data_IF_747273198343
#
_entry.id   IF_747273198343
#
_cell.length_a   1.000
_cell.length_b   1.000
_cell.length_c   1.000
_cell.angle_alpha   90.00
_cell.angle_beta   90.00
_cell.angle_gamma   90.00
#
_symmetry.space_group_name_H-M   'P 1'
#
loop_
_entity.id
_entity.type
_entity.pdbx_description
1 polymer ?
#
# COMPACT_ATOMS: atom_id res chain seq x y z
N UNK A 1 -8.65 -5.18 -23.59
CA UNK A 1 -8.34 -5.09 -22.10
C UNK A 1 -9.65 -4.65 -21.56
N UNK A 2 -10.59 -4.37 -20.17
CA UNK A 2 -11.57 -2.89 -20.08
C UNK A 2 -10.83 -2.18 -19.36
N UNK A 3 -11.42 -0.87 -19.53
CA UNK A 3 -11.21 0.45 -18.78
C UNK A 3 -11.54 0.45 -17.58
N UNK A 4 -9.99 0.97 -16.42
CA UNK A 4 -10.13 0.75 -15.48
C UNK A 4 -11.37 0.82 -14.11
N UNK A 5 -12.56 1.93 -14.75
CA UNK A 5 -13.38 2.15 -14.29
C UNK A 5 -14.63 1.05 -14.59
N UNK A 6 -14.71 0.47 -15.57
CA UNK A 6 -15.45 -0.86 -15.71
C UNK A 6 -14.69 -1.88 -14.97
N UNK A 7 -13.41 -1.86 -14.59
CA UNK A 7 -12.57 -3.07 -13.38
C UNK A 7 -13.54 -2.51 -12.55
N UNK A 8 -13.54 -1.58 -11.94
CA UNK A 8 -14.02 -1.00 -10.39
C UNK A 8 -15.53 -1.98 -10.43
N UNK A 9 -16.26 -1.94 -11.52
CA UNK A 9 -17.41 -2.18 -10.87
C UNK A 9 -17.48 -3.96 -11.51
N UNK A 10 -17.02 -4.33 -12.40
CA UNK A 10 -17.31 -5.20 -12.91
C UNK A 10 -16.15 -6.76 -12.85
N UNK A 11 -14.89 -6.30 -12.63
CA UNK A 11 -13.85 -6.95 -11.90
C UNK A 11 -14.43 -7.94 -10.84
N UNK A 12 -13.49 -9.31 -11.05
CA UNK A 12 -13.59 -10.15 -10.13
C UNK A 12 -14.64 -11.34 -9.77
N UNK A 13 -15.54 -10.13 -9.85
CA UNK A 13 -17.04 -11.55 -9.83
C UNK A 13 -17.63 -11.46 -11.01
N UNK A 14 -17.96 -12.72 -11.97
CA UNK A 14 -18.66 -13.07 -12.85
C UNK A 14 -19.32 -14.12 -12.62
N UNK A 15 -21.11 -13.44 -12.45
CA UNK A 15 -21.78 -14.69 -12.11
C UNK A 15 -22.70 -15.37 -13.23
N UNK A 16 -22.44 -16.68 -12.63
CA UNK A 16 -23.42 -17.55 -14.26
C UNK A 16 -25.29 -17.23 -14.05
N UNK A 17 -25.50 -18.23 -14.82
CA UNK A 17 -26.39 -17.72 -15.57
C UNK A 17 -27.82 -18.49 -13.46
N UNK A 18 -28.54 -17.69 -12.86
CA UNK A 18 -28.59 -17.72 -12.06
C UNK A 18 -28.26 -17.47 -11.09
N UNK A 19 -27.19 -16.90 -10.91
CA UNK A 19 -26.20 -16.52 -9.59
C UNK A 19 -26.32 -15.06 -9.65
N UNK A 20 -26.04 -15.13 -8.11
CA UNK A 20 -26.35 -13.60 -7.72
C UNK A 20 -25.48 -12.32 -8.43
N UNK A 21 -25.99 -11.54 -8.78
CA UNK A 21 -25.41 -11.02 -9.33
C UNK A 21 -24.61 -9.85 -8.65
N UNK A 22 -24.74 -9.77 -6.98
CA UNK A 22 -23.66 -9.34 -5.98
C UNK A 22 -22.72 -10.04 -6.02
N UNK A 23 -21.66 -9.90 -5.70
CA UNK A 23 -20.73 -11.00 -5.08
C UNK A 23 -21.41 -11.26 -3.50
N UNK A 24 -21.23 -12.73 -3.45
CA UNK A 24 -21.94 -13.60 -2.60
C UNK A 24 -20.86 -13.28 -1.07
N UNK A 25 -21.27 -12.98 -0.15
CA UNK A 25 -20.35 -13.47 1.36
C UNK A 25 -20.01 -14.75 1.62
N UNK A 26 -19.29 -15.69 1.09
CA UNK A 26 -19.38 -17.00 1.62
C UNK A 26 -18.10 -17.32 2.88
N UNK A 27 -19.64 -17.32 3.76
CA UNK A 27 -19.03 -17.18 5.42
C UNK A 27 -19.27 -18.68 6.23
N UNK A 28 -17.89 -19.37 5.48
CA UNK A 28 -17.79 -20.59 5.57
C UNK A 28 -16.24 -20.81 6.47
N UNK A 29 -16.17 -21.35 7.11
CA UNK A 29 -14.60 -22.19 7.67
C UNK A 29 -14.19 -23.32 6.67
N UNK A 30 -15.06 -24.09 6.05
CA UNK A 30 -14.77 -25.45 5.24
C UNK A 30 -15.84 -25.59 4.54
N UNK A 31 -15.28 -26.22 3.05
CA UNK A 31 -15.77 -27.03 2.35
C UNK A 31 -16.11 -28.17 1.69
N UNK A 32 -17.28 -28.99 1.64
CA UNK A 32 -17.35 -29.69 1.29
C UNK A 32 -16.82 -30.49 -0.33
N UNK A 33 -16.56 -31.43 -0.54
CA UNK A 33 -15.77 -32.69 -1.18
C UNK A 33 -16.69 -34.06 -1.23
N UNK A 34 -16.65 -34.83 -2.62
CA UNK A 34 -17.30 -35.64 -2.64
C UNK A 34 -16.13 -36.51 -2.04
N UNK A 35 -15.17 -36.64 -2.45
CA UNK A 35 -14.17 -38.10 -2.46
C UNK A 35 -13.02 -37.28 -1.88
N UNK A 36 -11.93 -38.44 -0.93
CA UNK A 36 -10.83 -37.96 -0.53
C UNK A 36 -9.76 -37.74 -1.28
N UNK A 37 -10.24 -38.05 -2.37
CA UNK A 37 -8.92 -37.87 -3.41
C UNK A 37 -9.09 -36.69 -4.16
N UNK A 38 -10.04 -35.56 -4.13
CA UNK A 38 -10.24 -34.66 -4.74
C UNK A 38 -9.86 -33.56 -3.65
N UNK A 39 -9.86 -33.75 -2.42
CA UNK A 39 -9.48 -33.10 -1.32
C UNK A 39 -7.96 -33.34 -1.87
N UNK A 40 -6.98 -34.69 -1.58
CA UNK A 40 -6.00 -34.71 -1.68
C UNK A 40 -4.82 -33.55 -2.24
N UNK A 41 -5.80 -33.75 -3.91
CA UNK A 41 -5.06 -32.78 -4.97
C UNK A 41 -5.22 -31.53 -4.36
N UNK A 42 -6.07 -31.07 -3.33
CA UNK A 42 -6.36 -29.56 -3.44
C UNK A 42 -4.79 -29.75 -2.21
N UNK A 43 -4.90 -30.16 -1.41
CA UNK A 43 -3.59 -30.16 -0.37
C UNK A 43 -2.10 -30.67 -1.42
N UNK A 44 -2.21 -31.14 -2.36
CA UNK A 44 -1.02 -31.61 -2.91
C UNK A 44 -0.78 -30.08 -4.15
N UNK A 45 -1.79 -29.02 -4.31
CA UNK A 45 -1.68 -28.27 -5.20
C UNK A 45 -1.85 -28.33 -6.61
N UNK A 46 -2.61 -29.64 -6.80
CA UNK A 46 -2.49 -30.53 -8.39
C UNK A 46 -4.05 -30.22 -8.84
N UNK A 47 -4.72 -29.29 -7.63
CA UNK A 47 -6.52 -28.96 -8.47
C UNK A 47 -6.99 -27.49 -7.68
N UNK A 48 -7.32 -26.64 -8.40
CA UNK A 48 -8.26 -25.23 -7.62
C UNK A 48 -9.64 -25.39 -6.98
N UNK A 49 -9.35 -24.98 -5.92
CA UNK A 49 -10.58 -24.99 -5.06
C UNK A 49 -10.40 -24.45 -3.81
N UNK A 50 -11.43 -24.79 -3.22
CA UNK A 50 -11.36 -23.71 -1.72
C UNK A 50 -11.65 -25.22 -0.63
N UNK A 51 -11.17 -25.22 0.16
CA UNK A 51 -11.03 -26.12 0.89
C UNK A 51 -11.10 -25.83 2.83
N UNK A 52 -10.36 -24.86 2.78
CA UNK A 52 -10.28 -23.95 4.51
C UNK A 52 -10.07 -22.31 4.12
N UNK A 53 -10.73 -21.48 4.45
CA UNK A 53 -10.81 -20.20 4.26
C UNK A 53 -9.85 -19.30 4.95
N UNK A 54 -9.02 -20.11 5.65
CA UNK A 54 -7.81 -19.51 5.99
C UNK A 54 -6.54 -19.39 5.09
N UNK A 55 -6.70 -20.35 3.87
CA UNK A 55 -6.12 -20.17 2.70
C UNK A 55 -6.80 -19.22 1.92
N UNK A 56 -7.86 -19.39 1.65
CA UNK A 56 -8.63 -19.43 0.27
C UNK A 56 -10.30 -19.38 0.82
N UNK A 57 -10.74 -18.26 0.25
CA UNK A 57 -12.21 -17.89 0.08
C UNK A 57 -12.65 -17.30 -1.12
N UNK A 58 -14.05 -18.01 -1.95
CA UNK A 58 -14.27 -16.84 -2.89
C UNK A 58 -14.77 -15.70 -2.89
N UNK A 59 -14.90 -14.90 -1.84
CA UNK A 59 -15.50 -13.79 -1.53
C UNK A 59 -14.02 -13.04 -1.49
N UNK A 60 -13.20 -13.86 -0.94
CA UNK A 60 -11.62 -12.87 -0.86
C UNK A 60 -11.19 -12.96 -1.91
N UNK A 61 -11.19 -14.10 -2.86
CA UNK A 61 -10.38 -13.94 -4.34
C UNK A 61 -11.16 -13.51 -5.07
N UNK A 62 -12.00 -12.76 -4.87
CA UNK A 62 -13.04 -12.62 -6.16
C UNK A 62 -12.69 -11.19 -6.32
N UNK A 63 -12.35 -10.38 -4.89
CA UNK A 63 -11.70 -9.01 -4.41
C UNK A 63 -10.31 -8.63 -4.99
N UNK A 64 -9.70 -9.92 -4.65
CA UNK A 64 -8.35 -9.70 -5.16
C UNK A 64 -8.11 -10.09 -6.31
N UNK A 65 -8.73 -10.84 -6.95
CA UNK A 65 -8.81 -10.29 -8.45
C UNK A 65 -8.99 -9.32 -9.15
N UNK A 66 -10.34 -8.91 -8.75
CA UNK A 66 -10.26 -7.34 -8.83
C UNK A 66 -9.50 -6.30 -8.88
N UNK A 67 -8.15 -6.13 -7.77
CA UNK A 67 -7.62 -5.24 -6.93
C UNK A 67 -6.13 -5.79 -8.05
N UNK A 68 -5.77 -7.48 -8.32
CA UNK A 68 -4.95 -7.48 -9.39
C UNK A 68 -5.64 -6.86 -10.75
N UNK A 69 -6.53 -6.97 -11.38
CA UNK A 69 -6.75 -6.58 -12.56
C UNK A 69 -6.42 -4.93 -12.93
N UNK A 70 -6.93 -4.56 -11.44
CA UNK A 70 -6.52 -3.02 -11.53
C UNK A 70 -5.54 -2.13 -11.72
N UNK A 71 -4.41 -3.08 -10.18
CA UNK A 71 -2.92 -2.34 -10.97
C UNK A 71 -2.66 -3.11 -12.11
N UNK A 72 -2.73 -4.19 -12.71
CA UNK A 72 -2.42 -4.85 -13.82
C UNK A 72 -1.60 -6.19 -13.63
N UNK A 73 -1.77 -6.80 -12.43
CA UNK A 73 -0.79 -7.89 -12.36
C UNK A 73 -1.41 -9.18 -12.39
N UNK A 74 -0.67 -10.21 -12.15
CA UNK A 74 -1.52 -11.66 -12.89
C UNK A 74 -1.96 -12.45 -11.58
N UNK A 75 -1.91 -11.70 -10.35
CA UNK A 75 -2.55 -12.77 -9.24
C UNK A 75 -2.26 -11.46 -8.31
N UNK A 76 -3.33 -11.91 -7.21
CA UNK A 76 -3.66 -11.08 -5.73
C UNK A 76 -3.67 -12.28 -4.70
N UNK A 77 -3.70 -11.47 -3.51
CA UNK A 77 -4.06 -11.84 -2.12
C UNK A 77 -4.34 -10.94 -1.15
N UNK A 78 -5.38 -11.15 -0.57
CA UNK A 78 -5.87 -10.08 0.70
C UNK A 78 -5.47 -11.08 1.71
N UNK A 79 -5.13 -9.85 2.55
CA UNK A 79 -4.78 -9.84 4.07
C UNK A 79 -5.38 -9.04 5.14
N UNK A 80 -5.46 -9.24 6.34
CA UNK A 80 -5.85 -9.08 7.57
C UNK A 80 -5.65 -7.34 8.04
N UNK A 81 -4.63 -6.90 7.36
CA UNK A 81 -3.85 -5.36 7.30
C UNK A 81 -2.78 -4.99 6.40
N UNK A 82 -2.59 -4.11 5.91
CA UNK A 82 -1.38 -3.32 5.30
C UNK A 82 -0.04 -3.92 5.85
N UNK A 83 0.02 -3.87 6.92
CA UNK A 83 0.93 -4.16 7.89
C UNK A 83 1.26 -5.97 7.60
N UNK A 84 0.26 -6.63 7.55
CA UNK A 84 0.48 -8.07 7.45
C UNK A 84 0.98 -8.13 5.53
N UNK A 85 0.79 -7.35 5.07
CA UNK A 85 0.84 -7.39 3.48
C UNK A 85 2.16 -6.84 3.17
N UNK A 86 2.67 -5.91 3.85
CA UNK A 86 4.54 -5.37 3.57
C UNK A 86 5.04 -6.83 4.20
N UNK A 87 4.57 -7.03 5.37
CA UNK A 87 5.66 -8.21 6.26
C UNK A 87 5.73 -9.43 5.87
N UNK A 88 4.35 -9.89 4.55
CA UNK A 88 4.26 -11.24 3.88
C UNK A 88 5.01 -10.64 2.71
N UNK A 89 5.42 -9.63 1.93
CA UNK A 89 5.61 -9.30 0.92
C UNK A 89 6.94 -9.12 0.92
N UNK A 90 8.27 -9.27 1.89
CA UNK A 90 9.72 -9.29 2.18
C UNK A 90 9.71 -10.55 2.63
N UNK A 91 8.86 -11.33 3.69
CA UNK A 91 8.81 -12.56 4.59
C UNK A 91 9.06 -13.73 2.90
N UNK A 92 8.23 -13.40 2.46
CA UNK A 92 7.45 -14.37 1.05
C UNK A 92 9.24 -14.78 0.39
N UNK A 93 10.07 -13.98 0.37
CA UNK A 93 11.73 -14.22 -0.17
C UNK A 93 12.95 -14.00 0.50
N UNK A 94 12.41 -13.70 1.92
CA UNK A 94 13.75 -13.26 2.86
C UNK A 94 13.71 -14.54 3.67
N UNK A 95 14.67 -14.66 4.14
CA UNK A 95 14.80 -15.81 5.16
C UNK A 95 15.94 -14.88 6.12
N UNK A 96 16.22 -16.00 7.63
CA UNK A 96 17.15 -15.36 8.37
C UNK A 96 18.99 -15.57 7.76
N UNK A 97 19.12 -14.01 7.89
CA UNK A 97 20.76 -14.05 7.89
C UNK A 97 20.33 -13.06 5.60
N UNK A 98 19.03 -13.12 5.64
CA UNK A 98 18.88 -12.52 4.31
C UNK A 98 18.63 -10.73 5.12
N UNK A 99 19.25 -9.57 3.66
CA UNK A 99 19.13 -8.53 3.87
C UNK A 99 17.68 -7.52 2.93
N UNK A 100 17.23 -6.85 2.92
CA UNK A 100 16.66 -5.80 1.95
C UNK A 100 17.13 -4.36 1.81
N UNK A 101 16.67 -3.18 1.61
CA UNK A 101 17.01 -2.17 0.88
C UNK A 101 15.05 -1.44 1.40
N UNK A 102 15.14 -0.81 2.20
CA UNK A 102 14.26 0.44 1.96
C UNK A 102 14.42 2.19 1.95
N UNK A 103 13.56 2.65 1.65
CA UNK A 103 13.77 3.84 1.08
C UNK A 103 13.41 4.40 2.79
N UNK A 104 14.08 5.42 3.78
CA UNK A 104 13.28 6.21 4.77
C UNK A 104 12.25 6.59 4.90
N UNK A 105 12.47 7.22 3.60
CA UNK A 105 10.29 7.89 3.89
C UNK A 105 9.21 6.77 3.62
N UNK A 106 8.99 5.72 4.86
CA UNK A 106 7.91 5.50 4.59
C UNK A 106 6.75 5.28 6.07
N UNK A 107 5.85 4.85 6.06
CA UNK A 107 5.04 4.85 6.75
C UNK A 107 5.63 4.00 8.15
N UNK A 108 5.63 4.89 9.05
CA UNK A 108 6.42 4.49 11.11
C UNK A 108 5.62 3.25 11.15
N UNK A 109 4.85 2.89 10.76
CA UNK A 109 4.80 1.27 11.34
C UNK A 109 5.50 0.09 10.50
N UNK A 110 5.69 0.05 9.22
CA UNK A 110 6.53 -0.18 8.28
C UNK A 110 7.99 -0.03 9.13
N UNK A 111 8.02 1.37 8.96
CA UNK A 111 9.67 1.57 9.67
C UNK A 111 10.02 0.38 10.53
N UNK A 112 9.08 0.54 11.51
CA UNK A 112 9.49 -0.18 12.89
C UNK A 112 9.09 -1.58 12.62
N UNK A 113 8.65 -1.99 11.91
CA UNK A 113 8.93 -3.52 11.09
C UNK A 113 9.60 -3.60 10.77
N UNK A 114 9.99 -3.10 10.03
CA UNK A 114 11.99 -3.18 9.35
C UNK A 114 12.79 -3.29 9.75
N UNK A 115 12.79 -1.96 11.07
CA UNK A 115 14.36 -1.83 11.75
C UNK A 115 14.33 -2.69 13.27
N UNK A 116 13.40 -3.44 13.40
CA UNK A 116 12.91 -3.86 14.72
C UNK A 116 12.20 -5.31 14.75
N UNK A 117 11.45 -5.46 13.94
CA UNK A 117 10.75 -6.90 14.05
C UNK A 117 11.26 -8.21 13.19
N UNK A 118 11.34 -7.45 11.91
CA UNK A 118 12.16 -8.23 11.04
C UNK A 118 13.46 -8.63 11.36
N UNK A 119 14.33 -7.78 12.38
CA UNK A 119 15.77 -7.88 12.84
C UNK A 119 15.46 -9.00 13.52
N UNK A 120 14.39 -9.01 14.52
CA UNK A 120 14.50 -10.48 15.03
C UNK A 120 14.14 -11.47 14.82
N UNK A 121 13.85 -11.70 13.58
CA UNK A 121 13.65 -12.70 12.72
C UNK A 121 15.03 -13.29 11.90
N UNK A 122 15.60 -12.74 11.84
CA UNK A 122 16.95 -12.67 11.74
C UNK A 122 17.58 -11.77 9.83
N UNK A 123 16.61 -11.33 9.94
CA UNK A 123 16.37 -10.47 8.46
C UNK A 123 16.48 -8.89 8.85
N UNK A 124 17.80 -8.49 7.95
CA UNK A 124 18.37 -6.73 8.22
C UNK A 124 18.06 -5.98 7.17
N UNK A 125 17.50 -4.56 7.56
CA UNK A 125 17.05 -3.74 6.74
C UNK A 125 17.99 -2.85 6.34
N UNK A 126 18.35 -1.86 5.25
CA UNK A 126 19.46 -0.92 5.03
C UNK A 126 18.23 0.40 4.68
N UNK A 127 18.21 1.38 5.40
CA UNK A 127 17.45 2.42 4.77
C UNK A 127 17.93 3.49 3.97
N UNK A 128 17.25 3.91 3.35
CA UNK A 128 18.06 5.14 1.92
C UNK A 128 17.37 5.99 2.18
N UNK A 129 17.92 7.44 1.99
CA UNK A 129 17.05 8.56 1.39
C UNK A 129 16.93 8.08 0.04
N UNK A 130 15.69 8.42 -0.54
CA UNK A 130 15.23 8.33 -1.88
C UNK A 130 15.53 9.25 -2.88
N UNK A 131 16.07 10.60 -2.39
CA UNK A 131 16.88 11.38 -3.07
C UNK A 131 18.09 11.74 -2.78
N UNK A 132 18.59 10.80 -2.19
CA UNK A 132 20.07 10.40 -2.85
C UNK A 132 20.03 10.21 -4.33
N UNK A 133 22.03 10.02 -4.37
CA UNK A 133 22.34 9.54 -5.80
C UNK A 133 22.11 8.42 -5.94
N UNK A 134 22.26 7.69 -7.09
CA UNK A 134 22.48 6.23 -7.48
C UNK A 134 23.30 5.29 -7.24
N UNK A 135 24.77 6.53 -7.03
CA UNK A 135 25.95 5.49 -6.35
C UNK A 135 25.79 5.81 -4.59
N UNK A 136 24.95 6.50 -4.27
CA UNK A 136 24.87 6.13 -2.93
C UNK A 136 23.94 4.82 -2.49
N UNK A 137 22.54 5.01 -3.35
CA UNK A 137 21.89 3.97 -2.56
C UNK A 137 22.64 2.65 -2.93
N UNK A 138 23.35 2.49 -4.66
CA UNK A 138 24.18 1.28 -4.58
C UNK A 138 25.16 0.41 -3.73
N UNK A 139 25.28 1.44 -2.53
CA UNK A 139 26.12 1.33 -1.59
C UNK A 139 25.47 0.37 -0.55
N UNK A 140 24.30 0.60 -0.11
CA UNK A 140 23.04 -0.39 0.26
C UNK A 140 23.36 -1.90 -0.38
N UNK A 141 23.25 -2.13 -1.61
CA UNK A 141 23.17 -3.31 -1.74
C UNK A 141 24.67 -4.53 -1.04
N UNK A 142 23.56 -5.62 -0.78
CA UNK A 142 25.02 -6.48 -0.33
C UNK A 142 24.77 -7.90 -1.25
N UNK A 143 25.31 -9.24 -1.22
CA UNK A 143 26.06 -10.14 -1.80
C UNK A 143 24.07 -10.80 -1.26
N UNK A 144 23.70 -10.81 0.13
CA UNK A 144 22.15 -11.19 0.13
C UNK A 144 21.11 -10.45 0.27
N UNK A 145 21.23 -8.92 -0.75
CA UNK A 145 20.00 -8.16 -0.53
C UNK A 145 19.09 -8.88 -1.68
N UNK A 146 17.85 -9.22 -1.39
CA UNK A 146 16.72 -9.76 -1.42
C UNK A 146 15.81 -8.80 -2.22
N UNK A 147 15.43 -7.46 -2.08
CA UNK A 147 14.46 -6.82 -2.62
C UNK A 147 14.77 -5.45 -2.49
N UNK A 148 14.14 -4.15 -3.17
CA UNK A 148 14.13 -2.94 -2.40
C UNK A 148 12.63 -2.64 -2.40
N UNK A 149 12.68 -2.05 -1.36
CA UNK A 149 10.76 -1.45 -0.96
C UNK A 149 10.72 -0.17 -0.59
N UNK A 150 9.92 0.64 -0.72
CA UNK A 150 9.30 1.52 -1.07
C UNK A 150 7.93 2.40 -1.24
N UNK A 151 7.30 3.14 -0.75
CA UNK A 151 6.08 3.49 -1.10
C UNK A 151 5.88 4.66 -1.80
N UNK A 152 4.85 4.61 -2.97
CA UNK A 152 4.69 5.70 -4.07
C UNK A 152 4.34 6.54 -3.31
N UNK A 153 3.93 7.34 -2.53
CA UNK A 153 4.04 8.53 -1.44
C UNK A 153 3.83 7.88 0.10
N UNK A 154 5.20 8.61 0.31
CA UNK A 154 5.43 8.19 1.81
C UNK A 154 4.24 9.50 2.98
N UNK A 155 4.05 8.38 3.73
CA UNK A 155 3.19 8.80 4.98
C UNK A 155 4.12 8.80 6.14
N UNK A 156 3.85 10.20 6.70
CA UNK A 156 3.25 11.53 6.49
C UNK A 156 4.18 12.42 5.61
N UNK A 157 5.22 12.48 5.37
CA UNK A 157 6.50 13.52 4.69
C UNK A 157 5.76 13.87 3.20
N UNK A 158 4.88 12.74 2.49
CA UNK A 158 4.11 13.30 0.81
C UNK A 158 5.37 13.39 0.15
N UNK A 159 6.17 12.74 0.75
CA UNK A 159 7.40 12.69 -0.85
C UNK A 159 7.15 11.69 -2.02
N UNK A 160 7.76 11.51 -2.87
CA UNK A 160 7.04 10.83 -3.96
C UNK A 160 8.08 9.90 -4.65
N UNK A 161 7.87 9.24 -4.28
CA UNK A 161 9.35 8.34 -5.25
C UNK A 161 8.94 7.60 -6.57
N UNK A 162 10.58 7.76 -7.11
CA UNK A 162 10.80 7.75 -8.55
C UNK A 162 10.91 6.33 -8.73
N UNK A 163 9.09 5.60 -9.03
CA UNK A 163 9.52 4.18 -9.35
C UNK A 163 10.24 3.58 -10.05
N UNK A 164 10.22 4.16 -11.46
CA UNK A 164 11.22 3.62 -12.68
C UNK A 164 12.88 3.85 -12.09
N UNK A 165 12.88 4.71 -11.60
CA UNK A 165 14.31 4.78 -11.29
C UNK A 165 14.70 3.64 -10.02
N UNK A 166 13.81 3.54 -8.92
CA UNK A 166 14.09 2.36 -7.97
C UNK A 166 13.87 0.80 -8.75
N UNK A 167 12.93 1.07 -9.36
CA UNK A 167 13.03 -0.60 -10.16
C UNK A 167 14.14 -1.02 -11.03
N UNK A 168 14.75 0.30 -11.95
CA UNK A 168 15.59 0.25 -12.71
C UNK A 168 17.28 -0.37 -11.63
N UNK A 169 17.26 0.44 -10.81
CA UNK A 169 18.31 -0.17 -9.41
C UNK A 169 18.04 -1.46 -9.07
N UNK A 170 16.82 -1.50 -8.71
CA UNK A 170 17.10 -2.98 -7.94
C UNK A 170 17.02 -4.35 -9.24
N UNK A 171 16.82 -3.75 -10.36
CA UNK A 171 17.02 -5.02 -11.75
C UNK A 171 18.23 -5.21 -11.64
N UNK A 172 18.84 -3.78 -12.23
CA UNK A 172 20.30 -3.80 -12.09
C UNK A 172 21.14 -4.71 -11.10
N UNK A 173 21.04 -4.83 -9.96
CA UNK A 173 20.79 -5.94 -8.76
C UNK A 173 20.64 -7.46 -8.65
N UNK A 174 19.84 -7.61 -9.49
CA UNK A 174 18.87 -8.75 -9.89
C UNK A 174 17.77 -9.26 -8.80
N UNK A 175 17.26 -8.36 -7.83
CA UNK A 175 16.62 -8.04 -7.46
C UNK A 175 14.89 -7.70 -7.54
N UNK A 176 13.25 -7.59 -6.80
CA UNK A 176 13.03 -7.06 -6.98
C UNK A 176 12.04 -5.73 -6.57
N UNK A 177 11.28 -4.68 -7.00
CA UNK A 177 11.07 -3.64 -6.72
C UNK A 177 10.11 -4.03 -6.31
N UNK A 178 9.02 -3.82 -4.67
CA UNK A 178 8.06 -3.62 -4.04
C UNK A 178 7.87 -2.57 -3.45
N UNK A 179 6.36 -2.26 -3.94
CA UNK A 179 6.02 -0.46 -3.54
C UNK A 179 4.68 -1.11 -3.06
N UNK A 180 4.62 -0.10 -1.66
CA UNK A 180 2.80 0.30 -0.94
C UNK A 180 2.49 1.78 -1.80
N UNK A 181 1.47 1.12 -2.48
CA UNK A 181 0.59 1.84 -3.50
C UNK A 181 -0.51 2.47 -3.03
N UNK A 182 -0.81 2.30 -1.48
CA UNK A 182 -1.90 2.87 -0.59
C UNK A 182 -2.28 3.94 -0.86
N UNK A 183 -1.88 5.54 -1.19
CA UNK A 183 -1.99 6.67 -1.55
C UNK A 183 -2.85 6.91 -2.44
N UNK A 184 -2.14 6.48 -3.55
CA UNK A 184 -2.34 7.02 -4.89
C UNK A 184 -3.51 5.84 -5.86
N UNK A 185 -3.32 4.55 -5.23
CA UNK A 185 -4.61 3.63 -5.60
C UNK A 185 -4.20 2.90 -7.09
N UNK A 186 -4.38 1.98 -7.67
CA UNK A 186 -4.31 2.02 -8.68
C UNK A 186 -5.06 2.81 -9.99
N UNK A 187 -5.92 3.72 -9.79
CA UNK A 187 -6.21 5.16 -10.23
C UNK A 187 -5.86 6.37 -10.58
N UNK A 188 -4.86 6.11 -10.01
CA UNK A 188 -3.45 7.66 -9.85
C UNK A 188 -2.61 7.02 -10.42
N UNK A 189 -1.25 5.69 -10.12
CA UNK A 189 -0.78 5.20 -10.52
C UNK A 189 -0.49 4.25 -10.42
N UNK A 190 -0.04 3.09 -11.21
CA UNK A 190 0.33 1.52 -11.82
C UNK A 190 1.39 1.60 -11.33
N UNK A 191 2.13 0.94 -10.43
CA UNK A 191 3.63 1.06 -9.76
C UNK A 191 4.14 0.24 -10.83
N UNK A 192 3.05 -1.23 -11.47
CA UNK A 192 4.00 -2.08 -12.36
C UNK A 192 4.03 -1.65 -14.23
N UNK A 193 3.66 -0.72 -14.09
CA UNK A 193 3.82 0.08 -15.72
C UNK A 193 5.23 1.04 -15.09
N UNK A 194 6.12 1.08 -14.19
CA UNK A 194 7.20 1.76 -14.14
C UNK A 194 8.08 0.54 -13.93
N UNK A 195 7.80 -0.66 -13.83
CA UNK A 195 9.19 -1.96 -13.97
C UNK A 195 8.78 -2.70 -12.00
N UNK A 196 8.09 -2.13 -11.62
CA UNK A 196 7.51 -2.43 -9.90
C UNK A 196 7.16 -3.80 -10.09
N UNK A 197 7.68 -4.74 -9.57
CA UNK A 197 7.41 -6.10 -9.44
C UNK A 197 5.98 -6.32 -8.84
N UNK A 198 6.20 -6.33 -7.11
CA UNK A 198 5.35 -6.41 -6.53
C UNK A 198 4.62 -5.04 -5.96
N UNK A 199 3.02 -5.20 -5.37
CA UNK A 199 2.58 -3.69 -5.00
C UNK A 199 1.61 -4.68 -3.95
N UNK A 200 2.15 -3.53 -2.66
CA UNK A 200 1.29 -3.78 -1.42
C UNK A 200 0.07 -2.28 -1.61
N UNK A 201 -1.05 -2.63 -0.46
CA UNK A 201 -1.77 -1.53 0.29
C UNK A 201 -2.35 -1.95 1.41
N UNK A 202 -2.50 -1.26 2.19
CA UNK A 202 -3.25 -1.39 3.34
C UNK A 202 -4.84 -0.80 2.46
N UNK A 203 -5.37 -1.83 2.14
CA UNK A 203 -7.10 -1.66 2.00
C UNK A 203 -7.61 -1.03 2.78
N UNK A 204 -7.59 -1.08 4.06
CA UNK A 204 -8.35 -0.21 5.07
C UNK A 204 -8.32 1.32 4.83
N UNK A 205 -7.79 2.18 3.48
CA UNK A 205 -7.16 3.56 2.94
C UNK A 205 -8.42 3.86 2.04
N UNK A 206 -7.95 4.42 0.95
CA UNK A 206 -8.70 4.88 -0.24
C UNK A 206 -9.59 3.99 -0.80
N UNK A 207 -9.15 2.54 -0.79
CA UNK A 207 -9.81 1.67 -1.75
C UNK A 207 -11.06 1.43 -0.70
N UNK A 208 -11.03 0.91 0.98
CA UNK A 208 -12.67 0.56 1.20
C UNK A 208 -12.93 2.19 0.65
N UNK A 209 -12.64 3.21 1.60
CA UNK A 209 -12.84 5.01 1.21
C UNK A 209 -13.84 5.34 2.59
N UNK A 210 -14.41 4.81 3.13
CA UNK A 210 -15.14 4.54 4.17
C UNK A 210 -14.82 4.08 5.83
N UNK A 211 -13.63 4.32 6.29
CA UNK A 211 -13.29 3.65 7.58
C UNK A 211 -13.93 2.33 8.09
N UNK A 212 -14.73 1.59 7.70
CA UNK A 212 -15.39 0.28 8.35
C UNK A 212 -14.06 -1.01 8.19
N UNK A 213 -13.18 -1.15 7.25
CA UNK A 213 -12.89 -2.35 6.79
C UNK A 213 -11.19 -2.38 7.11
N UNK A 214 -10.56 -3.09 7.85
CA UNK A 214 -9.11 -2.72 7.79
C UNK A 214 -8.89 -4.54 6.60
N UNK A 215 -7.96 -4.11 6.41
CA UNK A 215 -7.28 -5.22 5.44
C UNK A 215 -6.24 -4.44 4.41
N UNK A 216 -5.72 -5.80 3.96
CA UNK A 216 -4.29 -5.38 3.07
C UNK A 216 -4.54 -5.96 1.62
N UNK A 217 -3.28 -5.82 0.97
CA UNK A 217 -3.39 -6.61 -0.14
C UNK A 217 -2.03 -6.99 -0.75
N UNK A 218 -1.56 -7.52 -1.67
CA UNK A 218 -0.54 -8.04 -2.26
C UNK A 218 -0.69 -8.97 -3.82
N UNK A 219 -0.23 -7.62 -4.49
CA UNK A 219 -0.38 -7.75 -5.92
C UNK A 219 0.87 -8.31 -6.81
N UNK A 220 0.85 -9.01 -7.31
CA UNK A 220 2.00 -9.79 -8.09
C UNK A 220 2.18 -9.19 -9.34
N UNK A 221 3.01 -8.72 -10.32
CA UNK A 221 3.12 -8.20 -11.62
C UNK A 221 3.46 -9.67 -12.50
N UNK A 222 3.89 -10.47 -11.89
CA UNK A 222 4.62 -12.06 -12.48
C UNK A 222 5.78 -10.88 -13.49
N UNK A 223 6.19 -10.19 -13.21
CA UNK A 223 7.25 -9.98 -14.69
C UNK A 223 8.82 -10.22 -14.25
N UNK A 224 9.02 -10.56 -12.81
CA UNK A 224 10.31 -10.56 -11.93
C UNK A 224 10.92 -12.10 -12.35
N UNK A 225 11.99 -12.28 -13.09
CA UNK A 225 12.43 -13.34 -13.79
C UNK A 225 13.30 -14.39 -12.48
N UNK A 226 12.53 -15.28 -11.73
CA UNK A 226 13.03 -15.84 -10.38
C UNK A 226 13.79 -16.86 -11.06
N UNK A 227 13.72 -17.13 -12.06
CA UNK A 227 14.69 -18.07 -12.91
C UNK A 227 15.91 -17.75 -13.40
N UNK A 228 16.08 -16.59 -14.01
CA UNK A 228 17.45 -15.63 -13.68
C UNK A 228 18.21 -15.68 -12.53
N UNK A 229 17.33 -15.67 -11.52
CA UNK A 229 17.64 -15.37 -10.16
C UNK A 229 17.88 -16.66 -9.57
N UNK A 230 17.90 -17.27 -9.72
CA UNK A 230 17.87 -18.86 -9.56
C UNK A 230 18.18 -19.41 -7.94
N UNK A 231 19.77 -18.92 -7.54
CA UNK A 231 20.65 -19.01 -6.54
C UNK A 231 20.19 -17.86 -5.43
N UNK A 232 19.34 -16.82 -5.66
CA UNK A 232 19.14 -15.79 -4.80
C UNK A 232 18.06 -16.59 -4.46
N UNK A 233 16.77 -16.38 -5.23
CA UNK A 233 15.64 -16.84 -4.75
C UNK A 233 15.27 -18.45 -4.53
N UNK A 234 15.94 -19.45 -4.15
CA UNK A 234 15.72 -20.86 -4.04
C UNK A 234 14.85 -21.25 -2.85
N UNK A 235 13.81 -20.77 -2.48
CA UNK A 235 12.37 -21.11 -1.84
C UNK A 235 11.83 -20.66 -2.61
N UNK A 236 11.72 -20.23 -3.92
CA UNK A 236 10.77 -20.34 -5.02
C UNK A 236 11.30 -21.52 -6.37
N UNK A 237 12.23 -21.65 -6.72
CA UNK A 237 12.83 -22.28 -7.64
C UNK A 237 13.21 -23.36 -7.55
N UNK A 238 13.76 -23.55 -5.93
CA UNK A 238 14.12 -25.08 -5.36
C UNK A 238 12.90 -25.97 -4.96
N UNK A 239 13.22 -27.35 -5.09
CA UNK A 239 11.99 -28.50 -4.35
C UNK A 239 11.46 -28.07 -2.87
N UNK A 240 10.51 -27.61 -3.25
CA UNK A 240 9.58 -27.08 -1.46
C UNK A 240 9.67 -28.45 -0.82
N UNK A 241 9.97 -28.83 0.39
CA UNK A 241 9.92 -29.94 1.66
C UNK A 241 8.56 -29.96 1.96
N UNK A 242 7.90 -29.07 1.86
CA UNK A 242 6.77 -28.62 2.93
C UNK A 242 5.37 -29.25 1.39
N UNK A 243 5.85 -29.61 0.17
CA UNK A 243 4.76 -29.47 -0.86
C UNK A 243 5.21 -30.91 -1.90
N UNK A 244 5.99 -32.09 -0.92
CA UNK A 244 6.53 -32.79 -1.76
C UNK A 244 7.78 -32.45 -2.59
N UNK A 245 8.17 -31.86 -2.62
CA UNK A 245 9.16 -31.00 -3.32
C UNK A 245 9.13 -30.18 -4.82
N UNK A 246 7.68 -29.76 -4.49
CA UNK A 246 7.33 -28.46 -5.82
C UNK A 246 8.01 -27.75 -5.55
N UNK A 247 8.97 -27.43 -7.06
CA UNK A 247 9.06 -26.32 -7.05
C UNK A 247 8.16 -24.82 -7.71
N UNK A 248 8.07 -23.54 -7.10
CA UNK A 248 7.00 -22.94 -6.92
C UNK A 248 7.10 -22.36 -8.91
N UNK A 249 8.22 -22.15 -9.28
CA UNK A 249 7.99 -21.04 -10.46
C UNK A 249 7.91 -21.80 -11.44
N UNK A 250 8.58 -23.76 -11.73
CA UNK A 250 8.02 -24.68 -12.38
C UNK A 250 6.94 -24.64 -12.47
N UNK A 251 6.03 -25.10 -11.37
CA UNK A 251 4.73 -25.77 -11.37
C UNK A 251 3.42 -24.79 -11.73
N UNK A 252 4.16 -22.96 -10.98
CA UNK A 252 3.25 -22.12 -11.39
C UNK A 252 3.02 -20.50 -12.40
N UNK A 253 4.47 -20.98 -12.58
CA UNK A 253 5.18 -20.09 -13.47
C UNK A 253 5.11 -18.70 -13.02
N UNK A 254 4.19 -17.81 -13.67
CA UNK A 254 4.14 -16.38 -13.17
C UNK A 254 3.05 -15.76 -12.15
N UNK A 255 2.63 -16.99 -11.96
CA UNK A 255 1.55 -16.89 -10.11
C UNK A 255 2.87 -17.48 -8.88
N UNK A 256 3.67 -18.12 -9.02
CA UNK A 256 4.59 -18.50 -8.60
C UNK A 256 5.31 -18.07 -6.97
N UNK A 257 4.65 -16.43 -7.20
CA UNK A 257 5.25 -15.75 -6.08
C UNK A 257 3.98 -15.73 -5.11
N UNK A 258 2.76 -15.61 -5.72
CA UNK A 258 1.31 -15.40 -5.09
C UNK A 258 1.36 -17.00 -4.17
N UNK A 259 1.11 -18.12 -5.41
CA UNK A 259 0.99 -19.09 -5.13
C UNK A 259 1.31 -19.33 -3.52
N UNK A 260 3.05 -19.25 -3.66
CA UNK A 260 4.24 -19.69 -2.00
C UNK A 260 3.15 -18.97 -1.37
N UNK A 261 3.28 -17.42 -1.17
CA UNK A 261 3.15 -16.62 0.11
C UNK A 261 1.19 -17.09 0.00
N UNK A 262 0.51 -17.87 -0.17
CA UNK A 262 -1.03 -18.70 -0.31
C UNK A 262 -0.33 -19.46 0.79
N UNK A 263 0.35 -20.68 -0.08
CA UNK A 263 0.29 -21.91 0.44
C UNK A 263 0.91 -22.16 1.18
N UNK A 264 2.16 -20.97 1.84
CA UNK A 264 3.06 -21.01 3.08
C UNK A 264 2.42 -20.11 4.19
N UNK A 265 3.28 -18.68 4.21
CA UNK A 265 2.40 -17.47 4.71
C UNK A 265 1.41 -17.72 5.38
N UNK A 266 -0.04 -17.61 4.44
CA UNK A 266 -0.99 -17.42 4.65
C UNK A 266 -1.67 -18.51 5.31
N UNK A 267 -1.09 -19.84 5.18
CA UNK A 267 -1.24 -21.26 5.74
C UNK A 267 -1.00 -21.14 7.30
N UNK A 268 0.28 -20.48 7.53
CA UNK A 268 0.92 -21.06 8.41
C UNK A 268 1.12 -19.61 9.81
N UNK A 269 0.67 -18.42 8.99
CA UNK A 269 0.26 -17.21 10.14
C UNK A 269 -0.70 -16.93 10.33
N UNK A 270 -2.09 -17.19 9.43
CA UNK A 270 -3.24 -16.87 8.89
C UNK A 270 -3.99 -15.38 9.17
N UNK A 271 -3.07 -14.43 8.56
CA UNK A 271 -3.14 -13.13 8.55
C UNK A 271 -4.18 -12.68 7.58
N UNK A 272 -5.39 -13.49 7.55
CA UNK A 272 -6.62 -13.38 6.35
C UNK A 272 -7.32 -12.48 6.81
N UNK A 273 -8.00 -11.68 5.40
CA UNK A 273 -9.49 -10.61 5.71
C UNK A 273 -10.56 -11.62 6.11
N UNK A 274 -11.67 -11.58 6.76
CA UNK A 274 -12.53 -11.61 6.71
C UNK A 274 -13.47 -11.49 5.58
N UNK A 275 -14.45 -12.85 5.03
CA UNK A 275 -15.07 -13.00 3.82
C UNK A 275 -16.06 -11.37 4.18
N UNK A 276 -16.32 -11.04 5.04
CA UNK A 276 -17.36 -9.96 5.33
C UNK A 276 -16.66 -8.32 4.92
N UNK A 277 -15.20 -8.02 5.52
CA UNK A 277 -14.31 -7.15 5.27
C UNK A 277 -14.29 -7.32 3.96
N UNK A 278 -13.77 -8.15 3.26
CA UNK A 278 -13.86 -8.53 2.06
C UNK A 278 -14.76 -7.99 1.12
N UNK A 279 -16.07 -8.36 1.08
CA UNK A 279 -17.15 -7.68 0.97
C UNK A 279 -17.21 -6.39 0.88
N UNK A 280 -16.73 -6.00 1.96
CA UNK A 280 -17.23 -4.60 2.43
C UNK A 280 -16.00 -3.31 0.97
N UNK A 281 -15.09 -3.74 1.23
CA UNK A 281 -13.78 -3.56 0.19
C UNK A 281 -14.28 -3.88 -1.22
N UNK A 282 -15.06 -4.63 -1.20
CA UNK A 282 -15.78 -4.64 -2.67
C UNK A 282 -16.51 -3.55 -3.34
N UNK A 283 -17.55 -3.28 -1.81
CA UNK A 283 -17.96 -1.51 -2.57
C UNK A 283 -17.17 -0.50 -2.50
N UNK A 284 -16.57 -0.85 -1.17
CA UNK A 284 -15.40 0.68 -1.77
C UNK A 284 -14.58 0.94 -3.08
N UNK A 285 -14.43 -0.59 -3.47
CA UNK A 285 -13.91 -0.43 -5.25
C UNK A 285 -14.85 -0.05 -6.20
N UNK A 286 -15.98 -0.51 -6.20
CA UNK A 286 -16.48 -0.06 -7.18
C UNK A 286 -16.72 1.62 -7.63
N UNK A 287 -16.62 2.67 -6.38
CA UNK A 287 -16.74 3.94 -6.33
C UNK A 287 -15.14 4.74 -6.43
N UNK A 288 -14.12 3.57 -6.46
CA UNK A 288 -12.71 4.40 -6.45
C UNK A 288 -12.49 5.02 -7.24
N UNK A 289 -12.77 4.96 -8.48
CA UNK A 289 -12.50 5.51 -9.50
C UNK A 289 -13.36 7.00 -9.68
N UNK A 290 -14.56 7.07 -9.02
CA UNK A 290 -15.07 8.80 -8.55
C UNK A 290 -14.67 9.14 -7.55
N UNK A 291 -14.16 8.55 -6.27
CA UNK A 291 -13.79 9.36 -5.86
C UNK A 291 -12.21 9.65 -5.51
N UNK A 292 -11.34 8.92 -5.99
CA UNK A 292 -9.88 9.60 -5.93
C UNK A 292 -10.09 10.87 -7.06
N UNK A 293 -10.65 11.05 -8.18
CA UNK A 293 -10.48 12.54 -8.81
C UNK A 293 -10.71 13.12 -7.94
N UNK A 294 -11.98 13.26 -6.90
CA UNK A 294 -12.47 14.41 -5.77
C UNK A 294 -11.66 14.52 -5.13
N UNK A 295 -10.80 13.37 -4.37
CA UNK A 295 -10.28 13.50 -3.07
C UNK A 295 -8.46 14.45 -3.32
N UNK A 296 -8.51 14.58 -4.88
CA UNK A 296 -7.07 15.22 -5.95
C UNK A 296 -7.76 16.38 -5.85
N UNK A 297 -9.01 16.37 -6.52
CA UNK A 297 -8.98 18.20 -6.47
C UNK A 297 -9.73 18.93 -5.38
N UNK A 298 -10.03 18.19 -4.39
CA UNK A 298 -10.39 18.99 -3.39
C UNK A 298 -8.89 19.35 -2.43
N UNK A 299 -7.74 18.29 -2.61
CA UNK A 299 -6.88 18.56 -1.79
C UNK A 299 -6.05 19.55 -2.67
N UNK A 300 -5.79 19.85 -3.91
CA UNK A 300 -5.36 20.68 -4.69
C UNK A 300 -6.07 22.13 -4.47
N UNK A 301 -7.05 22.58 -4.35
CA UNK A 301 -7.63 23.49 -3.72
C UNK A 301 -7.33 24.03 -2.92
N UNK A 302 -7.45 22.93 -1.38
CA UNK A 302 -6.59 23.42 -0.23
C UNK A 302 -5.25 23.59 -0.09
N UNK A 303 -4.85 22.74 -0.62
CA UNK A 303 -3.33 23.37 -1.30
C UNK A 303 -2.56 24.79 -1.51
N UNK A 304 -3.69 24.93 -1.97
CA UNK A 304 -3.46 26.38 -2.91
C UNK A 304 -4.12 27.55 -2.09
N UNK A 305 -5.34 27.35 -1.40
CA UNK A 305 -5.84 28.20 -0.28
C UNK A 305 -4.30 28.33 0.79
N UNK A 306 -4.26 27.04 1.39
CA UNK A 306 -3.45 26.78 2.59
C UNK A 306 -2.02 27.98 1.94
N UNK A 307 -1.25 27.49 0.85
CA UNK A 307 0.08 28.23 0.36
C UNK A 307 -0.28 29.86 -0.04
N UNK A 308 -1.47 30.71 0.37
CA UNK A 308 -1.89 32.05 -0.16
C UNK A 308 -2.12 32.11 1.70
N UNK A 309 -2.22 31.61 2.73
CA UNK A 309 -2.54 32.21 3.61
C UNK A 309 -1.33 32.91 4.71
N UNK A 310 -1.76 33.44 4.86
CA UNK A 310 -0.48 34.78 5.77
C UNK A 310 0.09 33.82 7.33
N UNK A 311 -0.98 33.41 7.94
CA UNK A 311 -0.39 32.59 9.05
C UNK A 311 -0.14 30.95 8.60
N UNK A 312 0.23 30.70 7.60
CA UNK A 312 0.87 29.20 7.19
C UNK A 312 1.81 29.64 7.00
N UNK A 313 3.19 28.78 6.83
CA UNK A 313 4.60 28.63 7.33
C UNK A 313 4.92 28.17 5.63
N UNK A 314 4.18 26.68 5.50
CA UNK A 314 4.83 25.99 4.69
C UNK A 314 3.56 25.36 4.13
N UNK A 315 3.60 24.03 2.69
CA UNK A 315 2.83 23.49 2.41
C UNK A 315 3.33 22.67 1.41
N UNK A 316 3.35 20.70 1.39
CA UNK A 316 3.90 20.02 0.84
C UNK A 316 2.75 19.19 -0.03
N UNK A 317 2.64 19.59 -1.18
CA UNK A 317 1.82 18.16 -2.04
C UNK A 317 2.13 18.44 -3.54
N UNK A 318 2.67 17.39 -3.65
CA UNK A 318 3.26 17.03 -4.72
C UNK A 318 2.41 17.74 -6.44
N UNK A 319 1.54 17.53 -6.02
CA UNK A 319 0.05 18.50 -7.23
C UNK A 319 0.38 19.72 -7.05
N UNK A 320 1.33 20.57 -6.12
CA UNK A 320 0.96 21.83 -6.43
C UNK A 320 2.50 22.35 -7.24
N UNK A 321 1.71 23.29 -8.40
CA UNK A 321 3.14 24.06 -8.74
C UNK A 321 4.34 24.78 -7.79
N UNK A 322 5.42 24.16 -7.39
CA UNK A 322 7.13 24.33 -6.85
C UNK A 322 6.93 23.41 -6.10
N UNK A 323 6.36 22.76 -5.16
CA UNK A 323 6.89 21.53 -4.57
C UNK A 323 8.12 20.93 -5.46
N UNK A 324 8.66 20.49 -4.69
CA UNK A 324 9.77 19.65 -5.06
C UNK A 324 9.49 18.26 -5.54
N UNK A 325 8.66 17.71 -5.42
CA UNK A 325 8.07 16.68 -6.57
C UNK A 325 7.12 16.85 -7.48
N UNK A 326 6.62 17.87 -8.02
CA UNK A 326 6.12 18.32 -8.88
C UNK A 326 5.90 17.56 -10.73
N UNK A 327 6.87 18.22 -11.07
CA UNK A 327 7.46 17.33 -12.23
C UNK A 327 7.43 15.94 -12.15
N UNK A 328 7.70 15.31 -11.18
CA UNK A 328 7.41 14.17 -10.88
C UNK A 328 6.55 13.52 -10.75
N UNK A 329 5.51 13.94 -10.39
CA UNK A 329 3.89 13.98 -10.18
C UNK A 329 3.21 13.95 -11.34
N UNK A 330 3.76 15.01 -12.67
CA UNK A 330 3.12 15.20 -13.91
C UNK A 330 3.34 13.76 -14.50
N UNK A 331 4.45 13.34 -14.35
CA UNK A 331 4.90 11.96 -15.11
C UNK A 331 4.35 10.99 -14.37
N UNK A 332 4.44 10.89 -13.52
CA UNK A 332 3.76 9.22 -12.67
C UNK A 332 2.44 9.18 -12.45
N UNK A 333 1.83 10.31 -11.95
CA UNK A 333 0.15 10.35 -11.37
C UNK A 333 -0.56 10.51 -12.64
N UNK A 334 -1.59 9.98 -12.81
CA UNK A 334 -2.79 10.20 -13.67
C UNK A 334 -3.41 11.88 -13.28
N UNK A 335 -3.15 13.06 -14.36
CA UNK A 335 -3.41 14.31 -14.03
C UNK A 335 -2.31 14.71 -12.97
N UNK A 336 -1.57 14.24 -12.79
CA UNK A 336 -0.56 15.32 -12.22
C UNK A 336 -0.47 14.92 -10.80
N UNK A 337 -1.60 14.41 -10.16
CA UNK A 337 -1.96 14.56 -8.83
C UNK A 337 -1.44 13.24 -7.89
N UNK A 338 -0.80 12.95 -6.97
CA UNK A 338 -0.70 12.18 -6.27
C UNK A 338 -1.13 11.75 -5.12
N UNK A 339 -2.11 11.93 -4.44
CA UNK A 339 -3.50 11.52 -3.82
C UNK A 339 -3.85 12.93 -3.16
N UNK A 340 -4.97 12.27 -1.70
CA UNK A 340 -5.80 13.12 -1.16
C UNK A 340 -5.13 14.13 0.04
N UNK A 341 -4.17 13.37 0.08
CA UNK A 341 -3.05 13.70 1.25
C UNK A 341 -2.48 15.05 0.83
N UNK A 342 -2.02 16.25 1.62
CA UNK A 342 -1.40 17.25 2.07
C UNK A 342 -0.55 17.45 3.52
N UNK A 343 0.68 17.68 3.53
CA UNK A 343 0.96 18.29 4.99
C UNK A 343 1.19 20.32 4.72
N UNK A 344 1.29 20.60 5.84
CA UNK A 344 1.35 21.86 5.79
C UNK A 344 1.80 22.35 7.64
N UNK A 345 2.52 23.72 7.74
CA UNK A 345 3.06 24.03 9.37
C UNK A 345 2.32 25.34 9.23
N UNK A 346 1.83 25.90 10.46
CA UNK A 346 1.14 27.27 11.02
C UNK A 346 2.94 27.72 11.49
N UNK A 347 2.59 29.20 11.20
CA UNK A 347 3.77 29.95 12.10
C UNK A 347 3.25 30.35 13.31
N UNK A 348 4.33 30.12 13.78
CA UNK A 348 4.20 29.89 14.91
C UNK A 348 4.43 28.37 15.80
N UNK A 349 4.76 27.67 15.16
CA UNK A 349 5.47 25.89 15.58
C UNK A 349 3.86 25.25 16.13
N UNK A 350 4.62 24.56 16.80
CA UNK A 350 3.90 22.95 17.08
C UNK A 350 2.67 23.81 17.51
N UNK A 351 2.82 24.91 19.38
CA UNK A 351 1.98 25.46 19.64
C UNK A 351 0.70 25.72 18.73
N UNK A 352 0.90 26.65 17.64
CA UNK A 352 0.01 27.04 16.81
C UNK A 352 -1.07 25.87 15.94
N UNK A 353 0.07 24.97 15.35
CA UNK A 353 -0.29 24.05 15.19
C UNK A 353 -1.71 23.32 15.68
N UNK A 354 -1.13 23.11 16.95
CA UNK A 354 -2.54 22.22 17.93
C UNK A 354 -3.85 23.41 17.94
N UNK A 355 -3.49 24.71 18.27
CA UNK A 355 -4.40 25.59 18.69
C UNK A 355 -5.19 25.26 17.25
N UNK A 356 -4.69 25.48 16.26
CA UNK A 356 -5.47 25.55 15.38
C UNK A 356 -6.14 24.18 14.35
N UNK A 357 -5.65 23.18 15.24
CA UNK A 357 -6.20 21.64 15.09
C UNK A 357 -7.64 21.64 15.71
N UNK A 358 -7.29 22.13 17.35
CA UNK A 358 -8.80 22.11 18.56
C UNK A 358 -9.12 23.21 18.28
N UNK A 359 -8.87 24.06 16.70
CA UNK A 359 -10.10 25.32 16.43
C UNK A 359 -11.18 24.82 14.99
N UNK A 360 -10.89 23.36 14.96
CA UNK A 360 -11.60 22.89 13.39
C UNK A 360 -13.03 22.77 13.99
N UNK A 361 -14.03 22.14 13.63
CA UNK A 361 -15.32 22.07 13.31
C UNK A 361 -15.96 20.77 12.92
N UNK A 362 -15.42 20.82 11.94
CA UNK A 362 -15.84 19.96 11.04
C UNK A 362 -14.84 18.64 10.46
N UNK A 363 -13.80 18.93 10.62
CA UNK A 363 -12.33 18.34 10.23
C UNK A 363 -12.02 18.02 11.13
N UNK A 364 -12.24 16.37 11.44
CA UNK A 364 -11.47 15.34 12.51
C UNK A 364 -10.57 15.27 13.02
N UNK A 365 -9.91 15.40 14.21
CA UNK A 365 -8.64 14.93 14.41
C UNK A 365 -8.88 13.35 14.44
N UNK A 366 -8.12 12.79 13.84
CA UNK A 366 -8.29 11.02 14.07
C UNK A 366 -6.79 10.43 13.75
N UNK A 367 -6.68 9.83 13.67
CA UNK A 367 -4.94 8.64 13.48
C UNK A 367 -5.72 8.10 12.34
N UNK A 368 -6.83 7.97 11.33
CA UNK A 368 -6.96 7.41 10.64
C UNK A 368 -6.84 8.23 9.19
N UNK A 369 -6.81 7.79 8.10
CA UNK A 369 -5.86 8.53 6.84
C UNK A 369 -7.11 7.94 5.40
N UNK A 370 -7.52 8.86 4.84
CA UNK A 370 -7.57 8.35 3.36
C UNK A 370 -9.16 7.93 3.13
N UNK A 371 -10.11 7.91 3.83
CA UNK A 371 -11.20 8.24 3.57
C UNK A 371 -11.73 8.91 2.79
N UNK A 372 -13.49 9.36 2.90
CA UNK A 372 -14.52 9.93 2.50
C UNK A 372 -14.31 11.40 3.32
N UNK A 373 -13.82 11.50 4.37
CA UNK A 373 -14.29 12.33 5.94
C UNK A 373 -12.61 13.27 5.97
N UNK A 374 -13.00 14.49 5.79
CA UNK A 374 -11.58 15.21 6.08
C UNK A 374 -11.17 14.87 7.36
N UNK A 375 -10.30 14.96 7.79
CA UNK A 375 -9.25 14.49 8.77
C UNK A 375 -7.72 15.65 8.86
N UNK A 376 -7.25 15.25 10.78
CA UNK A 376 -5.94 15.91 10.36
C UNK A 376 -5.18 14.72 11.55
N UNK A 377 -4.35 14.78 11.49
CA UNK A 377 -3.54 14.59 12.04
C UNK A 377 -1.83 15.33 12.40
N UNK A 378 -1.35 15.45 13.97
CA UNK A 378 -0.04 16.07 14.69
C UNK A 378 1.22 15.17 14.93
N UNK A 379 1.82 14.52 13.76
CA UNK A 379 2.17 13.52 14.35
C UNK A 379 3.45 13.64 15.23
N UNK A 380 3.84 14.87 15.69
CA UNK A 380 4.50 15.09 16.50
C UNK A 380 4.33 15.19 17.93
N UNK A 381 2.85 15.52 18.21
CA UNK A 381 2.11 15.04 19.18
C UNK A 381 1.33 14.21 19.82
N UNK A 382 1.27 12.94 18.42
CA UNK A 382 0.09 11.76 18.18
C UNK A 382 0.99 10.35 18.27
N UNK A 383 1.72 10.26 17.11
CA UNK A 383 1.97 9.13 16.29
C UNK A 383 3.16 8.84 16.33
N UNK A 384 4.43 9.79 17.24
CA UNK A 384 6.03 10.44 17.05
C UNK A 384 6.30 11.17 18.54
N UNK A 385 5.30 11.60 19.35
CA UNK A 385 5.20 11.54 20.22
C UNK A 385 6.73 11.78 21.64
N UNK A 386 7.34 10.08 21.24
CA UNK A 386 8.07 10.21 22.50
C UNK A 386 9.78 9.99 21.21
N UNK A 387 9.41 10.74 20.25
CA UNK A 387 11.11 11.26 19.53
C UNK A 387 10.93 12.58 20.10
N UNK A 388 11.92 13.44 20.33
CA UNK A 388 13.07 15.01 20.06
C UNK A 388 12.36 15.60 19.21
N UNK A 389 12.32 16.87 19.13
CA UNK A 389 12.42 17.18 17.88
C UNK A 389 13.17 17.42 16.96
N UNK A 390 15.26 16.91 17.46
CA UNK A 390 16.18 16.69 16.55
C UNK A 390 15.55 15.35 15.59
N UNK A 391 15.68 14.21 16.59
CA UNK A 391 14.67 13.15 16.47
C UNK A 391 13.44 12.97 15.38
N UNK A 392 12.47 13.94 15.31
CA UNK A 392 11.56 14.29 14.21
C UNK A 392 11.98 14.67 13.14
N UNK A 393 12.98 15.68 13.07
CA UNK A 393 13.32 16.15 11.91
C UNK A 393 14.38 15.25 11.00
N UNK A 394 15.27 14.34 11.78
CA UNK A 394 15.92 13.25 10.88
C UNK A 394 14.69 12.61 10.47
N UNK A 395 13.90 12.38 11.15
CA UNK A 395 12.37 11.44 10.48
C UNK A 395 11.86 11.87 9.65
N UNK A 396 12.19 12.99 9.22
CA UNK A 396 12.07 13.85 8.08
C UNK A 396 10.13 14.22 8.75
N UNK A 397 9.94 14.63 9.57
CA UNK A 397 8.46 14.91 10.25
C UNK A 397 9.02 16.17 10.99
N UNK A 398 8.76 17.20 10.42
CA UNK A 398 8.43 19.10 11.21
C UNK A 398 8.00 18.98 12.81
N UNK A 399 8.51 19.39 13.48
CA UNK A 399 7.79 19.44 14.77
C UNK A 399 6.09 20.93 14.63
N UNK A 400 5.88 21.09 13.95
CA UNK A 400 4.84 21.95 13.23
C UNK A 400 3.53 21.04 12.18
N UNK A 401 4.18 20.03 11.82
CA UNK A 401 4.11 19.43 10.30
C UNK A 401 2.19 18.68 10.82
N UNK A 402 1.29 19.37 10.17
CA UNK A 402 -0.26 18.76 10.13
C UNK A 402 -0.13 18.16 8.79
N UNK A 403 -0.63 16.72 9.47
CA UNK A 403 -0.60 15.87 7.62
C UNK A 403 -2.49 16.11 7.46
N UNK A 404 -3.05 16.86 6.75
CA UNK A 404 -4.27 16.66 6.04
C UNK A 404 -4.39 15.97 4.89
N UNK A 405 -5.69 15.13 5.82
CA UNK A 405 -6.49 14.09 4.70
C UNK A 405 -7.44 14.60 4.00
N UNK A 406 -7.65 14.94 2.72
CA UNK A 406 -8.83 15.93 2.28
C UNK A 406 -9.99 14.63 1.83
N UNK A 407 -10.91 14.81 2.57
CA UNK A 407 -12.44 14.01 2.42
C UNK A 407 -13.06 14.37 0.79
N UNK A 408 -14.07 13.87 0.76
CA UNK A 408 -14.92 14.42 -0.56
C UNK A 408 -16.25 15.27 -0.63
N UNK A 409 -16.13 15.67 0.66
CA UNK A 409 -17.18 16.94 1.63
C UNK A 409 -17.45 18.08 0.15
N UNK A 410 -17.69 19.23 0.37
CA UNK A 410 -17.76 20.34 -0.68
C UNK A 410 -16.50 20.55 -0.12
N UNK A 411 -15.88 21.45 -1.59
CA UNK A 411 -14.51 21.97 -0.80
C UNK A 411 -14.52 23.20 -0.24
N UNK A 412 -15.63 24.38 -0.64
CA UNK A 412 -15.82 25.69 -0.13
C UNK A 412 -16.29 25.19 1.62
N UNK A 413 -17.29 24.48 1.81
CA UNK A 413 -17.18 23.60 3.13
C UNK A 413 -15.88 23.57 4.33
N UNK A 414 -14.82 22.55 3.30
CA UNK A 414 -13.62 22.51 3.86
C UNK A 414 -12.65 23.63 4.54
N UNK A 415 -12.64 24.79 3.04
CA UNK A 415 -12.17 26.01 3.24
C UNK A 415 -12.23 26.83 4.00
N UNK A 416 -13.79 26.62 4.32
CA UNK A 416 -14.27 27.60 5.46
C UNK A 416 -14.17 27.36 6.79
N UNK A 417 -13.98 25.85 7.20
CA UNK A 417 -13.42 25.27 8.44
C UNK A 417 -11.95 25.16 8.52
N UNK A 418 -11.17 25.59 7.44
CA UNK A 418 -9.90 26.08 7.96
C UNK A 418 -9.94 27.13 7.63
N UNK A 419 -10.50 28.36 7.24
CA UNK A 419 -10.21 29.68 7.57
C UNK A 419 -10.90 29.95 9.02
N UNK A 420 -12.17 29.82 9.50
CA UNK A 420 -12.22 29.69 10.90
C UNK A 420 -11.51 29.15 12.30
N UNK A 421 -10.32 28.20 11.69
CA UNK A 421 -9.80 27.97 12.91
C UNK A 421 -8.55 28.87 12.71
N UNK A 422 -7.59 29.40 11.14
CA UNK A 422 -6.73 29.79 11.00
C UNK A 422 -7.20 30.81 11.79
N UNK A 423 -8.27 31.90 11.82
CA UNK A 423 -8.84 33.03 12.56
C UNK A 423 -8.54 33.41 13.99
N UNK A 424 -8.15 31.98 14.37
CA UNK A 424 -8.14 31.70 15.83
C UNK A 424 -6.38 31.28 16.61
N UNK A 425 -5.58 31.45 15.52
CA UNK A 425 -4.33 31.63 15.75
C UNK A 425 -3.70 32.11 15.26
#
# INVERSE_FOLDING_TARGET
MSKIETLCIQGGWQPKNGEPRVLPIYQSTTFKYETTNDMADLFDLKASGYFYTRLQNPTNDAVANKIAALEGGVAAMLTSSGQAANFYAVFNICEAGDHFISTSAIYGGTSNLFSVTMKKLGIECTFVDQDASDEEIEKAFRPNTKCVFGETVANPAGKVLDLKRFADLAHKHGVPMIVDNTFPTPILCRPIEFGVDIVTHSTTKYMDGHAMAVGGCIVDSGNFDWEANHDRFKGLTEPDPSYHGLAYTKAFGKGAYITKATAQLMRDFGSIQSPQNAFLLNVGLETLHLRMPRHCENALACAKFLKNHPKVAWVNYAGLEGDKYYELAQKQFKGGLPCGVLTFGIKGGREKSIQFMDSLKMICIVTHVADARSCVLHPASHTHRQLSDEQLIEAGVAPDLIRFSVGIENVEDIIADLTQALDKV
#
